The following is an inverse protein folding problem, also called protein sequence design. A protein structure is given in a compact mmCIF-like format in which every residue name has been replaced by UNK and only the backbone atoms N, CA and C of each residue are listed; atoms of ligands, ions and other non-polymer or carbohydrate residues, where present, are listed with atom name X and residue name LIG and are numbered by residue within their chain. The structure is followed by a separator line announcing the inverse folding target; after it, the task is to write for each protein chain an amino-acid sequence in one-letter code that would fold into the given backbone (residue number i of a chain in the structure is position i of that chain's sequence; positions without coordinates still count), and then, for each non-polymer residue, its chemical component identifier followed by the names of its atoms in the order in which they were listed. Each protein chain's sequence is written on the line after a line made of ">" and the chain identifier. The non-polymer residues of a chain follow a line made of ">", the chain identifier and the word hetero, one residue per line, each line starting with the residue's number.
data_IF_038189828840
#
_entry.id   IF_038189828840
#
_cell.length_a   1.000
_cell.length_b   1.000
_cell.length_c   1.000
_cell.angle_alpha   90.00
_cell.angle_beta   90.00
_cell.angle_gamma   90.00
#
_symmetry.space_group_name_H-M   'P 1'
#
loop_
_entity.id
_entity.type
_entity.pdbx_description
1 polymer ?
#
# COMPACT_ATOMS: atom_id res chain seq x y z
N UNK A 1 87.15 11.61 -4.02
CA UNK A 1 86.00 10.11 -3.91
C UNK A 1 84.69 11.27 -3.29
N UNK A 2 83.59 11.67 -4.32
CA UNK A 2 82.55 12.28 -3.71
C UNK A 2 81.58 10.83 -4.43
N UNK A 3 80.82 10.61 -2.98
CA UNK A 3 79.75 9.94 -2.90
C UNK A 3 78.49 10.64 -3.06
N UNK A 4 77.84 10.55 -3.90
CA UNK A 4 76.36 11.36 -4.50
C UNK A 4 74.94 10.25 -3.61
N UNK A 5 74.70 10.83 -2.89
CA UNK A 5 73.37 10.40 -2.16
C UNK A 5 72.46 10.99 -3.37
N UNK A 6 71.38 9.99 -4.03
CA UNK A 6 70.32 10.34 -3.82
C UNK A 6 69.14 9.99 -2.89
N UNK A 7 68.36 10.89 -2.80
CA UNK A 7 67.00 11.07 -2.34
C UNK A 7 65.79 10.62 -3.22
N UNK A 8 65.32 9.97 -3.14
CA UNK A 8 63.64 9.41 -3.63
C UNK A 8 63.30 9.57 -2.97
N UNK A 9 62.60 10.63 -3.76
CA UNK A 9 61.40 11.28 -3.06
C UNK A 9 59.98 10.46 -3.11
N UNK A 10 58.90 9.61 -1.82
CA UNK A 10 58.04 8.84 -2.61
C UNK A 10 56.98 10.18 -2.45
N UNK A 11 56.32 10.25 -3.24
CA UNK A 11 55.06 11.34 -3.50
C UNK A 11 53.85 10.12 -3.32
N UNK A 12 53.59 10.06 -1.86
CA UNK A 12 52.47 9.61 -1.64
C UNK A 12 50.91 10.31 -1.97
N UNK A 13 50.63 9.47 -3.42
CA UNK A 13 48.90 10.15 -3.90
C UNK A 13 48.31 9.48 -3.12
N UNK A 14 47.41 10.34 -2.09
CA UNK A 14 46.59 10.70 -1.33
C UNK A 14 45.22 10.52 -2.50
N UNK A 15 44.74 9.14 -3.19
CA UNK A 15 43.20 9.64 -3.80
C UNK A 15 42.28 9.84 -2.75
N UNK A 16 41.42 10.98 -2.88
CA UNK A 16 40.04 11.46 -1.82
C UNK A 16 39.19 10.04 -2.03
N UNK A 17 38.91 9.27 -0.76
CA UNK A 17 37.96 8.59 -0.73
C UNK A 17 36.96 9.55 -1.62
N UNK A 18 36.29 9.55 -2.32
CA UNK A 18 34.60 9.34 -2.56
C UNK A 18 34.08 9.23 -1.15
N UNK A 19 33.52 10.15 -0.16
CA UNK A 19 32.52 9.56 0.47
C UNK A 19 31.31 9.41 -0.34
N UNK A 20 30.82 8.62 -0.63
CA UNK A 20 29.26 8.77 -1.28
C UNK A 20 28.21 9.55 -0.25
N UNK A 21 27.79 10.62 -0.62
CA UNK A 21 27.20 10.86 0.61
C UNK A 21 25.88 9.89 0.31
N UNK A 22 25.20 9.56 1.32
CA UNK A 22 23.77 9.14 1.55
C UNK A 22 22.54 9.82 0.71
N UNK A 23 22.25 9.20 0.02
CA UNK A 23 21.20 9.40 -0.33
C UNK A 23 19.71 10.33 0.36
N UNK A 24 19.19 11.40 0.24
CA UNK A 24 18.17 11.63 1.14
C UNK A 24 16.92 10.18 1.32
N UNK A 25 16.84 9.41 0.80
CA UNK A 25 15.88 8.32 0.50
C UNK A 25 16.32 7.40 1.27
N UNK A 26 17.18 7.39 1.70
CA UNK A 26 18.09 6.44 2.20
C UNK A 26 17.38 6.02 3.50
N UNK A 27 17.28 4.87 4.23
CA UNK A 27 16.78 4.64 5.53
C UNK A 27 15.51 3.95 5.60
N UNK A 28 14.89 3.40 7.01
CA UNK A 28 13.40 3.20 7.64
C UNK A 28 12.86 4.68 7.50
N UNK A 29 11.05 4.30 6.83
CA UNK A 29 10.44 5.57 6.76
C UNK A 29 9.39 5.04 7.41
N UNK A 30 8.44 5.94 8.13
CA UNK A 30 7.60 5.31 9.26
C UNK A 30 6.05 6.25 8.42
N UNK A 31 5.13 5.60 8.45
CA UNK A 31 4.05 6.55 8.13
C UNK A 31 3.06 7.42 9.27
N UNK A 32 2.66 8.52 9.48
CA UNK A 32 2.23 9.52 10.56
C UNK A 32 0.65 9.21 10.27
N UNK A 33 -0.08 8.38 10.82
CA UNK A 33 -1.59 8.48 10.24
C UNK A 33 -2.16 9.54 10.64
N UNK A 34 -1.58 10.44 11.33
CA UNK A 34 -2.24 12.29 11.82
C UNK A 34 -2.35 12.43 10.33
N UNK A 35 -1.50 12.42 9.39
CA UNK A 35 -1.13 13.64 8.15
C UNK A 35 -1.33 12.65 7.05
N UNK A 36 -2.42 11.76 6.90
CA UNK A 36 -3.09 10.80 6.13
C UNK A 36 -4.10 11.21 5.33
N UNK A 37 -4.26 11.21 3.93
CA UNK A 37 -5.44 12.10 3.43
C UNK A 37 -6.03 10.69 2.37
N UNK A 38 -6.96 10.37 2.95
CA UNK A 38 -7.61 9.48 2.42
C UNK A 38 -8.35 9.11 1.04
N UNK A 39 -8.45 8.96 0.17
CA UNK A 39 -9.33 8.37 -0.81
C UNK A 39 -10.98 9.17 -0.95
N UNK A 40 -10.70 10.57 -1.89
CA UNK A 40 -12.63 10.99 -2.00
C UNK A 40 -13.24 10.26 -2.44
N UNK A 41 -13.30 9.18 -3.44
CA UNK A 41 -14.03 8.34 -3.66
C UNK A 41 -14.72 7.76 -2.75
N UNK A 42 -15.74 7.38 -2.46
CA UNK A 42 -16.88 6.45 -1.59
C UNK A 42 -16.77 5.18 -1.69
N UNK A 43 -16.76 4.16 -1.51
CA UNK A 43 -17.11 2.63 -1.50
C UNK A 43 -18.80 2.41 -1.56
N UNK A 44 -18.92 1.52 -1.97
CA UNK A 44 -20.85 1.79 -2.39
C UNK A 44 -20.90 0.10 -2.24
N UNK A 45 -21.49 -0.37 -1.25
CA UNK A 45 -22.28 -1.27 -1.06
C UNK A 45 -23.40 -1.50 -0.87
N UNK A 46 -24.22 -2.74 -1.02
CA UNK A 46 -25.65 -3.23 -1.05
C UNK A 46 -25.47 -4.45 -0.11
N UNK A 47 -26.59 -5.10 0.76
CA UNK A 47 -26.81 -5.88 1.45
C UNK A 47 -28.70 -5.80 1.45
N UNK A 48 -28.87 -6.36 0.55
CA UNK A 48 -30.58 -6.63 0.46
C UNK A 48 -30.98 -8.12 -0.14
N UNK A 49 -32.07 -8.80 0.78
CA UNK A 49 -32.26 -9.92 0.10
C UNK A 49 -31.91 -10.99 0.46
N UNK A 50 -30.69 -11.08 0.97
CA UNK A 50 -29.78 -12.31 0.97
C UNK A 50 -28.56 -12.02 0.65
N UNK A 51 -28.76 -11.08 -0.43
CA UNK A 51 -27.08 -10.41 -1.55
C UNK A 51 -26.79 -9.11 -0.93
N UNK A 52 -25.67 -9.62 -1.32
CA UNK A 52 -24.89 -8.86 -0.99
C UNK A 52 -23.62 -8.16 -2.21
N UNK A 53 -23.76 -6.76 -2.54
CA UNK A 53 -22.71 -6.29 -3.85
C UNK A 53 -22.09 -5.04 -3.34
N UNK A 54 -20.79 -5.39 -3.95
CA UNK A 54 -19.54 -4.27 -3.76
C UNK A 54 -19.89 -3.69 -5.17
N UNK A 55 -19.67 -2.83 -5.09
CA UNK A 55 -20.02 -2.07 -6.66
C UNK A 55 -18.52 -1.08 -7.00
N UNK A 56 -17.96 -0.96 -6.14
CA UNK A 56 -16.76 -0.08 -6.09
C UNK A 56 -15.20 -1.45 -5.73
N UNK A 57 -15.48 -2.49 -5.58
CA UNK A 57 -14.93 -3.71 -5.32
C UNK A 57 -13.96 -3.95 -7.13
N UNK A 58 -12.70 -4.29 -7.45
CA UNK A 58 -12.15 -4.57 -8.15
C UNK A 58 -11.68 -6.00 -8.31
N UNK A 59 -12.38 -6.90 -8.91
CA UNK A 59 -13.40 -6.86 -9.79
C UNK A 59 -14.90 -6.50 -8.79
N UNK A 60 -15.86 -6.21 -9.14
CA UNK A 60 -17.26 -6.00 -8.34
C UNK A 60 -17.32 -7.38 -7.97
N UNK A 61 -17.84 -7.40 -6.56
CA UNK A 61 -18.44 -8.78 -5.78
C UNK A 61 -20.10 -8.56 -5.64
N UNK A 62 -20.33 -10.14 -6.49
CA UNK A 62 -21.73 -10.21 -5.80
C UNK A 62 -22.27 -11.92 -5.67
N UNK A 63 -22.73 -11.85 -4.49
CA UNK A 63 -22.43 -13.01 -3.74
C UNK A 63 -23.57 -12.98 -2.51
N UNK A 64 -23.94 -14.49 -2.19
CA UNK A 64 -24.85 -14.53 -0.97
C UNK A 64 -24.52 -14.17 0.13
N UNK A 65 -25.16 -13.14 1.08
CA UNK A 65 -24.48 -13.16 2.73
C UNK A 65 -25.29 -14.10 3.05
N UNK A 66 -24.78 -15.31 3.20
CA UNK A 66 -25.78 -16.89 3.84
C UNK A 66 -24.59 -17.16 4.93
N UNK A 67 -23.22 -16.75 4.96
CA UNK A 67 -21.89 -16.91 5.72
C UNK A 67 -21.29 -18.22 4.95
N UNK A 68 -21.99 -18.99 3.69
CA UNK A 68 -21.21 -19.74 3.30
C UNK A 68 -19.87 -19.08 2.24
N UNK A 69 -19.21 -19.74 1.54
CA UNK A 69 -17.53 -19.93 0.55
C UNK A 69 -18.10 -19.55 -0.65
N UNK A 70 -17.78 -18.36 -1.08
CA UNK A 70 -18.78 -18.50 -2.13
C UNK A 70 -17.52 -18.10 -3.56
N UNK A 71 -16.89 -18.69 -5.15
CA UNK A 71 -16.47 -18.35 -5.57
C UNK A 71 -16.76 -17.08 -6.15
N UNK A 72 -15.37 -16.64 -6.60
CA UNK A 72 -14.89 -15.23 -6.85
C UNK A 72 -13.89 -15.51 -8.51
N UNK A 73 -13.96 -14.47 -9.32
CA UNK A 73 -12.53 -14.62 -10.10
C UNK A 73 -12.26 -12.81 -10.30
N UNK A 74 -10.82 -12.79 -10.57
CA UNK A 74 -10.05 -11.87 -11.17
C UNK A 74 -9.32 -11.67 -10.53
N UNK A 75 -9.65 -11.71 -9.29
CA UNK A 75 -8.80 -10.98 -7.84
C UNK A 75 -7.46 -12.02 -7.52
N UNK A 76 -5.66 -11.36 -7.23
CA UNK A 76 -4.75 -12.08 -7.38
C UNK A 76 -4.96 -12.77 -5.79
N UNK A 77 -5.58 -12.19 -4.76
CA UNK A 77 -5.27 -12.71 -3.64
C UNK A 77 -6.13 -13.71 -2.67
N UNK A 78 -7.49 -13.59 -3.85
CA UNK A 78 -8.43 -14.49 -3.02
C UNK A 78 -9.35 -15.28 -3.99
N UNK A 79 -9.78 -16.34 -4.28
CA UNK A 79 -10.84 -17.08 -4.98
C UNK A 79 -12.06 -17.32 -4.61
N UNK A 80 -12.13 -17.01 -3.21
CA UNK A 80 -14.00 -17.05 -2.82
C UNK A 80 -13.90 -15.72 -1.55
N UNK A 81 -14.91 -15.45 -1.04
CA UNK A 81 -15.92 -14.51 -0.63
C UNK A 81 -16.76 -15.05 -0.03
N UNK A 82 -16.85 -14.47 1.84
CA UNK A 82 -17.76 -14.72 2.31
C UNK A 82 -17.88 -14.24 2.97
N UNK A 83 -19.64 -13.82 3.19
CA UNK A 83 -20.48 -12.32 3.61
C UNK A 83 -21.67 -13.00 4.95
N UNK A 84 -20.98 -13.03 6.48
CA UNK A 84 -21.57 -13.34 7.07
C UNK A 84 -22.73 -11.71 8.10
N UNK A 85 -23.78 -12.07 8.05
CA UNK A 85 -24.88 -10.89 8.89
C UNK A 85 -23.97 -10.96 10.41
N UNK A 86 -23.93 -10.68 10.90
CA UNK A 86 -23.62 -10.68 12.46
C UNK A 86 -24.81 -10.13 13.56
N UNK A 87 -25.41 -8.74 12.94
CA UNK A 87 -26.57 -8.28 13.60
C UNK A 87 -27.13 -7.25 12.64
N UNK A 88 -27.69 -6.46 13.13
CA UNK A 88 -28.81 -5.71 12.59
C UNK A 88 -27.63 -4.92 11.84
N UNK A 89 -26.76 -4.54 12.75
CA UNK A 89 -25.57 -2.95 11.89
C UNK A 89 -24.28 -3.98 11.16
N UNK A 90 -23.39 -5.15 12.32
CA UNK A 90 -22.76 -5.45 11.80
C UNK A 90 -22.52 -6.85 10.80
N UNK A 91 -21.53 -6.57 9.47
CA UNK A 91 -21.11 -7.71 8.63
C UNK A 91 -19.67 -8.12 8.99
N UNK A 92 -19.29 -9.00 8.66
CA UNK A 92 -18.23 -9.91 8.38
C UNK A 92 -17.88 -10.26 6.65
N UNK A 93 -16.72 -9.47 6.22
CA UNK A 93 -15.99 -10.11 4.79
C UNK A 93 -15.35 -11.22 4.95
N UNK A 94 -15.50 -12.18 4.76
CA UNK A 94 -13.96 -13.14 4.96
C UNK A 94 -13.80 -13.74 3.52
N UNK A 95 -12.65 -13.40 2.82
CA UNK A 95 -12.06 -13.94 1.75
C UNK A 95 -10.72 -14.98 1.80
N UNK A 96 -10.94 -16.14 1.13
CA UNK A 96 -9.70 -17.18 1.06
C UNK A 96 -9.15 -17.53 -0.07
N UNK A 97 -8.51 -17.83 0.02
CA UNK A 97 -7.27 -18.36 -1.22
C UNK A 97 -7.09 -19.66 -1.14
N UNK A 98 -7.69 -20.51 -1.72
CA UNK A 98 -7.58 -22.22 -1.68
C UNK A 98 -7.82 -22.73 0.00
N UNK A 99 -9.37 -22.37 -0.09
CA UNK A 99 -9.39 -22.81 1.47
C UNK A 99 -9.14 -22.00 3.31
N UNK A 100 -7.66 -21.14 2.71
CA UNK A 100 -7.24 -20.10 3.92
C UNK A 100 -7.72 -19.00 3.60
N UNK A 101 -8.06 -18.45 4.60
CA UNK A 101 -8.24 -16.78 4.81
C UNK A 101 -7.04 -16.01 4.80
N UNK A 102 -7.26 -15.17 3.77
CA UNK A 102 -5.89 -13.53 3.34
C UNK A 102 -6.74 -12.56 3.53
N UNK A 103 -8.18 -12.49 3.82
CA UNK A 103 -8.77 -10.66 3.98
C UNK A 103 -9.56 -11.21 5.04
N UNK A 104 -9.66 -10.33 5.92
CA UNK A 104 -11.34 -9.81 6.91
C UNK A 104 -10.97 -8.64 6.54
N UNK A 105 -12.60 -8.45 6.24
CA UNK A 105 -13.14 -6.90 7.37
C UNK A 105 -14.56 -6.96 7.65
N UNK A 106 -14.51 -6.53 9.28
CA UNK A 106 -15.51 -6.46 10.03
C UNK A 106 -15.92 -5.35 9.90
N UNK A 107 -17.17 -4.62 9.76
CA UNK A 107 -17.78 -3.33 9.58
C UNK A 107 -19.07 -3.34 10.41
N UNK A 108 -18.92 -2.34 11.41
CA UNK A 108 -20.16 -1.90 12.20
C UNK A 108 -20.38 -0.38 11.79
N UNK A 109 -21.67 -0.45 11.78
CA UNK A 109 -22.92 0.95 11.22
C UNK A 109 -23.01 1.25 12.85
N UNK A 110 -22.90 2.44 12.94
CA UNK A 110 -23.55 3.27 14.10
C UNK A 110 -24.97 3.38 14.42
N UNK A 111 -25.68 3.67 15.96
CA UNK A 111 -27.05 3.47 15.71
C UNK A 111 -28.04 4.54 15.13
N UNK A 112 -27.21 5.70 14.86
CA UNK A 112 -27.76 6.55 13.86
C UNK A 112 -27.66 6.64 12.49
N UNK A 113 -26.93 5.36 11.84
CA UNK A 113 -26.71 5.04 11.05
C UNK A 113 -25.70 6.33 9.86
N UNK A 114 -24.93 6.95 10.91
CA UNK A 114 -24.23 7.96 9.72
C UNK A 114 -22.50 7.44 9.54
N UNK A 115 -22.22 7.30 10.69
CA UNK A 115 -20.95 6.37 10.25
C UNK A 115 -20.62 5.14 10.63
N UNK A 116 -19.45 4.71 10.01
CA UNK A 116 -18.93 2.57 10.41
C UNK A 116 -17.72 2.94 10.71
N UNK A 117 -17.27 1.69 11.46
CA UNK A 117 -16.03 1.67 11.81
C UNK A 117 -15.69 0.02 11.11
N UNK A 118 -14.55 -0.01 10.50
CA UNK A 118 -14.03 -0.96 9.73
C UNK A 118 -13.27 -1.03 10.14
N UNK A 119 -12.72 -2.93 10.24
CA UNK A 119 -11.60 -2.99 11.03
C UNK A 119 -11.16 -4.48 9.55
N UNK A 120 -9.78 -4.47 9.56
CA UNK A 120 -8.93 -5.14 8.61
C UNK A 120 -8.26 -5.48 9.33
N UNK A 121 -7.85 -7.00 8.56
CA UNK A 121 -6.69 -7.60 8.62
C UNK A 121 -6.11 -8.47 7.22
N UNK A 122 -5.54 -8.34 6.96
CA UNK A 122 -4.81 -8.51 5.66
C UNK A 122 -3.40 -9.70 5.36
N UNK A 123 -3.34 -10.36 4.89
CA UNK A 123 -2.31 -10.90 4.89
C UNK A 123 -2.20 -12.00 3.14
N UNK A 124 -2.39 -11.23 2.52
CA UNK A 124 -2.26 -11.50 1.21
C UNK A 124 -0.93 -11.78 0.74
N UNK A 125 0.02 -11.05 1.13
CA UNK A 125 1.23 -11.02 0.80
C UNK A 125 2.31 -12.56 0.91
N UNK A 126 3.11 -12.44 0.12
CA UNK A 126 3.88 -13.84 0.18
C UNK A 126 4.42 -14.62 1.44
N UNK A 127 4.49 -13.36 2.39
CA UNK A 127 5.21 -14.09 3.85
C UNK A 127 3.88 -14.30 4.54
N UNK A 128 2.76 -14.06 4.35
CA UNK A 128 1.71 -14.83 5.13
C UNK A 128 1.69 -13.45 6.33
N UNK A 129 2.08 -12.26 6.37
CA UNK A 129 2.11 -12.06 7.43
C UNK A 129 1.09 -10.81 7.86
N UNK A 130 0.13 -11.07 8.63
CA UNK A 130 -1.26 -10.09 9.45
C UNK A 130 -0.56 -8.57 9.02
N UNK A 131 -1.25 -8.03 8.57
CA UNK A 131 -1.27 -6.53 8.58
C UNK A 131 -2.59 -6.18 8.73
N UNK A 132 -3.16 -5.23 10.05
CA UNK A 132 -3.98 -4.61 10.46
C UNK A 132 -4.17 -3.72 11.07
N UNK A 133 -5.04 -3.20 10.17
CA UNK A 133 -5.82 -1.35 10.60
C UNK A 133 -7.45 -1.11 10.79
N UNK A 134 -7.78 0.27 11.47
CA UNK A 134 -9.08 0.37 11.77
C UNK A 134 -9.26 2.03 11.03
N UNK A 135 -10.34 1.76 10.24
CA UNK A 135 -10.53 3.07 9.63
C UNK A 135 -12.13 3.57 10.24
N UNK A 136 -12.51 4.77 10.26
CA UNK A 136 -14.02 5.39 10.33
C UNK A 136 -14.11 5.98 9.02
N UNK A 137 -15.58 5.57 8.69
CA UNK A 137 -15.89 6.42 7.65
C UNK A 137 -17.14 6.91 7.92
N UNK A 138 -17.73 7.91 6.96
CA UNK A 138 -18.58 8.95 6.64
C UNK A 138 -19.75 7.83 5.66
N UNK A 139 -21.08 8.63 6.21
CA UNK A 139 -22.23 7.51 4.68
C UNK A 139 -22.22 9.22 4.32
N UNK A 140 -21.97 8.35 2.85
CA UNK A 140 -22.33 9.49 1.65
C UNK A 140 -23.84 9.75 1.51
N UNK A 141 -24.56 8.62 1.25
CA UNK A 141 -25.59 8.07 0.76
C UNK A 141 -26.16 6.92 1.27
N UNK A 142 -27.39 6.63 1.19
CA UNK A 142 -28.24 5.85 1.91
C UNK A 142 -28.47 4.61 1.13
N UNK A 143 -28.58 3.17 1.44
CA UNK A 143 -28.64 2.47 0.28
C UNK A 143 -30.48 2.54 -0.10
N UNK A 144 -31.03 1.40 -0.62
CA UNK A 144 -32.09 1.05 -0.33
C UNK A 144 -33.43 0.70 0.25
N UNK A 145 -34.70 1.62 0.80
CA UNK A 145 -35.43 0.76 1.80
C UNK A 145 -35.71 -0.50 1.77
N UNK A 146 -35.32 -0.84 3.44
CA UNK A 146 -35.31 -1.75 3.44
C UNK A 146 -33.94 -3.17 3.64
N UNK A 147 -33.18 -1.94 3.10
CA UNK A 147 -31.68 -2.90 2.99
C UNK A 147 -31.02 -2.88 4.27
N UNK A 148 -30.34 -3.74 4.56
CA UNK A 148 -28.96 -3.67 5.82
C UNK A 148 -27.97 -2.33 5.96
N UNK A 149 -27.94 -1.64 6.91
CA UNK A 149 -27.39 -0.41 7.39
C UNK A 149 -26.34 -0.30 6.29
N UNK A 150 -25.17 -1.41 6.10
CA UNK A 150 -24.50 -1.18 5.43
C UNK A 150 -24.17 -0.77 4.12
N UNK A 151 -25.66 -0.40 3.80
CA UNK A 151 -26.09 -0.77 2.31
C UNK A 151 -25.70 1.03 1.88
N UNK A 152 -25.38 1.34 0.90
CA UNK A 152 -25.33 3.02 0.58
C UNK A 152 -23.50 2.90 0.07
N UNK A 153 -23.53 4.17 -0.03
CA UNK A 153 -21.96 4.90 -0.04
C UNK A 153 -20.99 5.41 1.50
N UNK A 154 -20.00 5.19 1.27
CA UNK A 154 -19.03 4.98 2.26
C UNK A 154 -17.84 6.28 1.96
N UNK A 155 -17.61 7.08 2.56
CA UNK A 155 -16.53 7.82 2.60
C UNK A 155 -15.51 7.83 3.63
N UNK A 156 -14.25 6.91 3.54
CA UNK A 156 -13.05 7.13 4.27
C UNK A 156 -12.76 8.52 4.82
N UNK A 157 -12.75 8.37 5.78
CA UNK A 157 -12.15 9.92 7.06
C UNK A 157 -11.10 9.77 7.71
N UNK A 158 -10.45 8.85 8.50
CA UNK A 158 -9.29 8.54 8.91
C UNK A 158 -9.18 6.88 9.16
N UNK A 159 -7.83 6.69 9.97
CA UNK A 159 -7.23 5.80 10.16
C UNK A 159 -7.20 5.98 11.15
N UNK A 160 -7.31 5.20 12.48
CA UNK A 160 -7.32 5.12 13.90
C UNK A 160 -6.44 4.62 14.31
N UNK A 161 -6.37 2.76 13.87
CA UNK A 161 -4.84 2.54 14.30
C UNK A 161 -4.12 1.42 13.07
N UNK A 162 -3.10 1.13 13.06
CA UNK A 162 -2.58 0.22 12.46
C UNK A 162 -1.63 -0.75 12.94
N UNK A 163 -1.17 -2.09 12.81
CA UNK A 163 -0.25 -2.94 13.23
C UNK A 163 1.05 -2.06 12.61
N UNK A 164 1.97 -2.23 13.24
CA UNK A 164 3.79 -1.48 12.91
C UNK A 164 4.47 -2.06 11.97
N UNK A 165 3.89 -3.58 11.11
CA UNK A 165 4.63 -3.96 10.37
C UNK A 165 3.76 -3.08 8.86
N UNK A 166 2.73 -2.80 8.37
CA UNK A 166 1.85 -1.68 7.81
C UNK A 166 2.20 -0.42 7.72
N UNK A 167 3.22 -0.01 8.91
CA UNK A 167 2.97 1.58 8.57
C UNK A 167 4.71 1.95 7.77
N UNK A 168 5.87 0.86 7.94
CA UNK A 168 7.23 0.70 7.64
C UNK A 168 7.84 0.55 6.46
N UNK A 169 8.48 1.04 5.76
CA UNK A 169 9.00 1.08 4.46
C UNK A 169 10.45 1.41 4.62
N UNK A 170 11.36 0.16 3.57
CA UNK A 170 12.92 0.87 3.76
C UNK A 170 13.09 1.20 2.65
N UNK A 171 13.57 2.29 1.77
CA UNK A 171 13.75 2.59 0.95
C UNK A 171 16.28 3.19 0.73
N UNK A 172 16.89 2.75 -0.33
CA UNK A 172 17.76 2.66 -0.45
C UNK A 172 17.83 3.04 -2.45
N UNK A 173 18.55 4.48 -2.02
CA UNK A 173 19.31 4.84 -3.30
C UNK A 173 20.84 4.79 -3.51
N UNK A 174 21.33 3.77 -4.34
CA UNK A 174 22.62 3.91 -4.68
C UNK A 174 23.05 3.93 -5.84
N UNK A 175 23.60 4.91 -6.19
CA UNK A 175 23.95 5.02 -8.05
C UNK A 175 22.37 5.49 -8.86
N UNK A 176 22.62 4.98 -9.68
CA UNK A 176 21.60 4.59 -10.51
C UNK A 176 20.34 3.80 -10.02
N UNK A 177 20.35 3.11 -8.90
CA UNK A 177 19.50 1.28 -8.42
C UNK A 177 18.70 2.51 -7.44
N UNK A 178 17.32 2.18 -6.95
CA UNK A 178 16.58 2.46 -6.12
C UNK A 178 16.05 1.09 -5.62
N UNK A 179 15.81 1.20 -4.21
CA UNK A 179 15.45 -0.10 -3.92
C UNK A 179 14.49 0.36 -2.95
N UNK A 180 13.82 -0.76 -2.95
CA UNK A 180 12.50 -0.70 -2.08
C UNK A 180 11.93 -1.88 -1.29
N UNK A 181 12.20 -1.66 0.22
CA UNK A 181 11.33 -3.34 0.84
C UNK A 181 10.69 -2.53 1.79
N UNK A 182 9.26 -3.38 2.38
CA UNK A 182 8.53 -3.63 3.68
C UNK A 182 8.37 -4.09 4.29
N UNK A 183 7.56 -3.89 5.15
CA UNK A 183 7.94 -5.10 6.52
C UNK A 183 6.82 -6.37 6.37
N UNK A 184 5.88 -6.21 5.72
CA UNK A 184 5.38 -7.25 4.59
C UNK A 184 6.04 -8.68 3.56
N UNK A 185 7.05 -7.91 3.59
CA UNK A 185 8.18 -9.13 2.22
C UNK A 185 7.82 -8.94 1.07
N UNK A 186 7.65 -7.46 0.52
CA UNK A 186 7.34 -6.90 -0.52
C UNK A 186 8.42 -5.99 -0.94
N UNK A 187 9.38 -6.21 -2.19
CA UNK A 187 10.67 -5.82 -2.19
C UNK A 187 10.66 -5.68 -3.95
N UNK A 188 11.66 -4.62 -4.12
CA UNK A 188 12.48 -4.92 -5.65
C UNK A 188 13.44 -3.67 -5.46
N UNK A 189 14.39 -3.99 -6.44
CA UNK A 189 14.91 -3.33 -6.80
C UNK A 189 15.16 -2.89 -8.05
N UNK A 190 14.97 -1.57 -8.49
CA UNK A 190 14.98 -1.39 -9.90
C UNK A 190 16.06 0.22 -10.25
N UNK A 191 16.61 0.09 -11.67
CA UNK A 191 17.37 1.44 -12.18
C UNK A 191 16.66 2.32 -12.34
N UNK A 192 16.58 3.37 -11.87
CA UNK A 192 16.20 4.43 -12.46
C UNK A 192 16.53 4.60 -13.68
N UNK A 193 15.22 5.28 -14.43
CA UNK A 193 14.88 5.19 -15.86
C UNK A 193 15.14 3.68 -16.66
N UNK A 194 15.55 3.01 -16.08
CA UNK A 194 15.63 1.55 -16.65
C UNK A 194 14.23 0.57 -16.86
N UNK A 195 14.21 -0.62 -17.41
CA UNK A 195 13.07 -1.24 -17.49
C UNK A 195 12.56 -2.01 -16.20
N UNK A 196 10.85 -2.46 -16.49
CA UNK A 196 10.49 -3.07 -15.66
C UNK A 196 11.26 -4.60 -14.61
N UNK A 197 11.35 -4.37 -13.33
CA UNK A 197 11.27 -5.27 -12.16
C UNK A 197 10.26 -5.94 -12.17
N UNK A 198 10.49 -7.03 -11.55
CA UNK A 198 9.59 -8.15 -10.76
C UNK A 198 9.72 -6.78 -9.69
N UNK A 199 8.28 -7.08 -8.56
CA UNK A 199 7.64 -6.91 -7.19
C UNK A 199 7.49 -8.26 -6.49
N UNK A 200 8.80 -8.45 -5.99
CA UNK A 200 9.17 -10.12 -4.99
C UNK A 200 8.17 -9.54 -3.67
N UNK A 201 7.42 -10.85 -3.64
CA UNK A 201 6.61 -10.70 -2.33
C UNK A 201 5.10 -10.60 -2.63
N UNK A 202 4.98 -9.80 -3.67
CA UNK A 202 3.64 -9.79 -3.86
C UNK A 202 2.66 -10.80 -4.50
N UNK A 203 1.56 -11.00 -4.76
CA UNK A 203 0.90 -12.10 -5.69
C UNK A 203 0.53 -11.86 -6.85
N UNK A 204 0.64 -10.41 -7.02
CA UNK A 204 -0.21 -10.47 -8.45
C UNK A 204 0.77 -9.93 -9.50
N UNK A 205 1.34 -10.90 -9.85
CA UNK A 205 2.46 -10.96 -10.75
C UNK A 205 2.73 -9.23 -11.84
N UNK A 206 3.08 -8.67 -10.32
CA UNK A 206 2.99 -7.02 -10.73
C UNK A 206 4.59 -6.55 -10.82
N UNK A 207 4.63 -5.71 -12.14
CA UNK A 207 6.31 -5.39 -12.18
C UNK A 207 6.46 -3.57 -11.90
N UNK A 208 7.39 -3.33 -11.72
CA UNK A 208 7.88 -1.72 -11.11
C UNK A 208 8.74 -1.15 -12.09
N UNK A 209 8.47 -0.21 -12.71
CA UNK A 209 9.56 0.51 -13.01
C UNK A 209 9.40 2.01 -12.44
N UNK A 210 10.67 2.50 -11.76
CA UNK A 210 11.05 3.84 -11.31
C UNK A 210 11.84 4.77 -11.98
N UNK A 211 11.16 6.25 -12.08
CA UNK A 211 11.97 7.47 -12.50
C UNK A 211 11.68 8.25 -11.50
N UNK A 212 13.62 8.81 -11.78
CA UNK A 212 13.89 10.46 -11.03
C UNK A 212 13.24 11.52 -11.58
N UNK A 213 12.27 12.08 -11.13
CA UNK A 213 12.12 13.19 -11.45
C UNK A 213 12.94 14.55 -11.11
N UNK A 214 13.00 14.54 -10.10
CA UNK A 214 14.10 16.09 -9.13
C UNK A 214 15.03 15.25 -8.17
N UNK A 215 15.73 15.58 -7.49
CA UNK A 215 16.90 15.51 -6.33
C UNK A 215 16.18 14.54 -5.70
N UNK A 216 15.26 15.02 -5.06
CA UNK A 216 14.06 14.54 -3.99
C UNK A 216 12.89 13.83 -4.34
N UNK A 217 13.02 13.83 -5.35
CA UNK A 217 11.44 13.07 -6.35
C UNK A 217 11.45 11.93 -6.84
N UNK A 218 11.13 11.11 -6.94
CA UNK A 218 10.95 9.25 -7.69
C UNK A 218 9.74 8.86 -7.37
N UNK A 219 9.25 8.41 -8.69
CA UNK A 219 8.43 7.97 -9.33
C UNK A 219 8.10 6.75 -9.73
N UNK A 220 7.36 5.99 -8.94
CA UNK A 220 7.26 4.63 -9.02
C UNK A 220 5.84 4.06 -9.98
N UNK A 221 5.89 3.41 -11.11
CA UNK A 221 4.90 2.82 -11.58
C UNK A 221 4.92 1.43 -11.67
N UNK A 222 3.47 0.99 -11.16
CA UNK A 222 3.02 -0.45 -11.13
C UNK A 222 2.61 -0.92 -12.59
N UNK A 223 2.75 -2.50 -12.87
CA UNK A 223 2.16 -2.49 -13.81
C UNK A 223 1.61 -3.92 -13.72
N UNK A 224 0.64 -4.48 -14.64
CA UNK A 224 -0.15 -5.75 -13.94
C UNK A 224 -0.37 -6.08 -16.01
N UNK A 225 0.06 -7.53 -16.28
CA UNK A 225 -0.39 -7.51 -17.55
C UNK A 225 0.12 -6.50 -18.64
N UNK A 226 0.68 -5.53 -18.26
CA UNK A 226 1.04 -4.16 -19.14
C UNK A 226 0.51 -3.32 -18.87
N UNK A 227 -0.36 -3.23 -18.33
CA UNK A 227 -1.22 -1.76 -17.61
C UNK A 227 -0.56 -1.45 -16.36
N UNK A 228 -0.68 -0.16 -16.50
CA UNK A 228 -0.50 0.48 -15.17
C UNK A 228 -1.98 0.38 -14.42
N UNK A 229 -1.52 0.16 -13.30
CA UNK A 229 -2.50 -0.08 -12.11
C UNK A 229 -2.07 0.82 -11.10
N UNK A 230 -0.60 1.31 -11.08
CA UNK A 230 -0.63 2.44 -9.82
C UNK A 230 0.49 3.21 -10.31
N UNK A 231 0.56 4.17 -10.31
CA UNK A 231 1.60 5.30 -10.21
C UNK A 231 1.99 6.14 -8.58
N UNK A 232 3.46 5.82 -7.87
CA UNK A 232 3.57 6.22 -6.40
C UNK A 232 4.47 7.47 -6.57
N UNK A 233 4.09 8.24 -5.97
CA UNK A 233 5.68 9.48 -5.88
C UNK A 233 5.92 9.65 -4.59
N UNK A 234 7.12 9.42 -4.18
CA UNK A 234 8.04 9.20 -2.91
C UNK A 234 8.79 11.28 -3.55
N UNK A 235 8.25 11.95 -2.16
CA UNK A 235 9.06 13.32 -2.52
C UNK A 235 9.58 13.40 -1.37
N UNK A 236 10.89 13.58 -0.88
CA UNK A 236 11.96 13.84 0.19
C UNK A 236 11.72 15.25 0.41
N UNK A 237 11.11 15.45 1.90
CA UNK A 237 11.84 17.07 2.01
C UNK A 237 13.18 17.41 2.13
N UNK A 238 13.46 18.70 2.00
CA UNK A 238 14.91 19.77 1.88
C UNK A 238 15.89 19.07 3.32
N UNK A 239 15.47 18.79 3.70
CA UNK A 239 16.03 18.58 5.60
C UNK A 239 16.12 17.11 5.59
N UNK A 240 15.70 16.44 4.79
CA UNK A 240 15.46 14.70 4.66
C UNK A 240 15.03 13.67 5.56
N UNK A 241 13.66 14.86 6.26
CA UNK A 241 13.42 14.21 7.62
C UNK A 241 11.91 13.62 7.36
N UNK A 242 11.33 13.87 6.47
CA UNK A 242 10.17 13.42 6.09
C UNK A 242 9.94 13.56 4.53
N UNK A 243 8.62 12.38 4.17
CA UNK A 243 8.58 12.28 2.86
C UNK A 243 6.71 12.13 2.90
N UNK A 244 6.84 12.81 2.08
CA UNK A 244 5.44 12.59 1.05
C UNK A 244 5.14 11.62 0.18
N UNK A 245 4.17 10.63 0.40
CA UNK A 245 4.11 9.32 -0.76
C UNK A 245 2.67 9.81 -0.79
N UNK A 246 2.78 10.05 -2.35
CA UNK A 246 0.88 10.27 -3.31
C UNK A 246 0.82 9.21 -3.79
N UNK A 247 0.17 7.93 -3.50
CA UNK A 247 -0.47 6.66 -4.40
C UNK A 247 -1.59 7.05 -5.17
N UNK A 248 -1.42 6.39 -6.42
CA UNK A 248 -2.66 7.07 -7.53
C UNK A 248 -2.91 5.47 -7.62
N UNK A 249 -3.97 5.31 -7.52
CA UNK A 249 -4.36 3.96 -7.84
C UNK A 249 -5.44 3.97 -9.09
N UNK A 250 -4.75 3.69 -10.38
CA UNK A 250 -5.55 3.81 -11.91
C UNK A 250 -6.07 2.48 -12.14
N UNK A 251 -6.60 1.56 -11.73
CA UNK A 251 -7.84 0.87 -11.15
C UNK A 251 -9.11 1.70 -11.14
N UNK A 252 -9.45 2.00 -9.45
CA UNK A 252 -10.50 2.87 -8.97
C UNK A 252 -10.07 4.18 -9.32
N UNK A 253 -9.38 4.83 -9.89
CA UNK A 253 -9.24 6.54 -9.88
C UNK A 253 -9.60 6.79 -9.01
N UNK A 254 -8.62 6.77 -7.81
CA UNK A 254 -8.14 7.69 -6.50
C UNK A 254 -6.93 7.59 -5.94
N UNK A 255 -6.49 7.77 -5.01
CA UNK A 255 -5.57 8.43 -4.22
C UNK A 255 -5.33 9.09 -3.54
N UNK A 256 -4.25 8.23 -2.44
CA UNK A 256 -3.76 8.35 -1.10
C UNK A 256 -2.67 9.03 -0.85
N UNK A 257 -2.47 9.79 0.10
CA UNK A 257 -1.26 10.92 0.29
C UNK A 257 -0.85 10.72 1.72
N UNK A 258 0.06 10.21 2.63
CA UNK A 258 0.70 9.90 3.43
C UNK A 258 1.88 11.08 3.74
N UNK A 259 2.37 11.41 4.87
CA UNK A 259 3.48 11.56 5.49
C UNK A 259 4.24 10.52 5.95
N UNK A 260 5.61 10.14 5.57
CA UNK A 260 6.03 8.90 6.34
C UNK A 260 7.47 10.33 6.99
N UNK A 261 8.48 9.31 8.36
CA UNK A 261 9.21 10.07 9.16
C UNK A 261 9.71 9.42 9.08
N UNK A 262 10.92 9.45 8.85
CA UNK A 262 12.62 9.15 8.90
C UNK A 262 13.19 8.34 10.33
N UNK A 263 13.14 6.95 10.46
CA UNK A 263 13.73 6.82 11.37
C UNK A 263 15.11 6.34 12.19
#
# INVERSE_FOLDING_TARGET
>A
MKKLFWVVLLTALVTPARVMAQSAFDGTWKIDLNQTQLPTKAGVYILQNGMYHCRTCIPPIDVRADGLDHKVAGDSCYDSVNIRVVDDRTVIETDKRQGKTVHTEKVTVSPDGNTAVWEFADSCDANGEEVTWKQISVRGSKGPIGAHPISGSWKAMRIVNSSENGLTATLKLEGDSFGFADSTGQSYTAKLDGPDVPLTGGVSNTVVSVKQIDQNTIEETDKRAGKVVSVTRFAVSADGKTMSVVISDKLQGSSVQFVAVKQ
#
